data_IF_518454735678
#
_entry.id   IF_518454735678
#
_cell.length_a   1.000
_cell.length_b   1.000
_cell.length_c   1.000
_cell.angle_alpha   90.00
_cell.angle_beta   90.00
_cell.angle_gamma   90.00
#
_symmetry.space_group_name_H-M   'P 1'
#
loop_
_entity.id
_entity.type
_entity.pdbx_description
1 polymer ?
#
# COMPACT_ATOMS: atom_id res chain seq x y z
N UNK A 1 7.66 69.11 3.15
CA UNK A 1 7.14 68.62 1.92
C UNK A 1 8.38 67.47 1.59
N UNK A 2 8.09 66.11 1.93
CA UNK A 2 9.31 64.91 1.52
C UNK A 2 8.10 64.11 0.53
N UNK A 3 8.39 64.33 -0.58
CA UNK A 3 7.67 63.25 -1.19
C UNK A 3 8.16 62.31 -1.65
N UNK A 4 8.26 60.85 -1.42
CA UNK A 4 8.73 59.68 -1.32
C UNK A 4 7.89 59.11 -2.87
N UNK A 5 8.98 58.85 -3.93
CA UNK A 5 8.04 58.94 -5.31
C UNK A 5 8.53 57.07 -5.11
N UNK A 6 7.43 56.67 -4.95
CA UNK A 6 7.45 54.64 -5.02
C UNK A 6 7.44 54.22 -6.44
N UNK A 7 8.40 53.73 -6.78
CA UNK A 7 8.39 53.49 -8.34
C UNK A 7 7.57 52.17 -8.44
N UNK A 8 6.49 51.25 -8.55
CA UNK A 8 6.33 50.13 -8.44
C UNK A 8 6.55 49.50 -9.63
N UNK A 9 7.66 48.36 -9.50
CA UNK A 9 8.00 47.80 -10.98
C UNK A 9 7.03 46.66 -10.82
N UNK A 10 6.05 46.40 -12.10
CA UNK A 10 4.93 45.72 -12.18
C UNK A 10 6.47 44.77 -13.60
N UNK A 11 6.75 43.57 -12.44
CA UNK A 11 6.85 42.73 -13.00
C UNK A 11 6.06 41.63 -13.65
N UNK A 12 6.05 41.62 -15.71
CA UNK A 12 5.13 41.02 -16.17
C UNK A 12 5.00 39.14 -15.49
N UNK A 13 4.02 38.94 -14.19
CA UNK A 13 3.96 37.37 -14.59
C UNK A 13 4.28 36.84 -15.81
N UNK A 14 5.54 36.12 -15.89
CA UNK A 14 5.47 35.32 -17.01
C UNK A 14 4.70 34.57 -17.30
N UNK A 15 3.70 34.41 -18.14
CA UNK A 15 2.94 33.63 -18.68
C UNK A 15 3.53 32.16 -18.87
N UNK A 16 4.06 31.27 -17.55
CA UNK A 16 4.41 29.64 -18.29
C UNK A 16 3.36 29.48 -19.59
N UNK A 17 4.17 29.24 -20.25
CA UNK A 17 3.71 28.67 -21.78
C UNK A 17 3.69 27.31 -21.45
N UNK A 18 1.89 27.38 -22.16
CA UNK A 18 0.93 26.32 -22.12
C UNK A 18 1.98 25.38 -23.12
N UNK A 19 2.63 24.49 -22.55
CA UNK A 19 3.31 22.95 -22.63
C UNK A 19 2.93 22.36 -21.96
N UNK A 20 1.98 21.45 -22.46
CA UNK A 20 1.57 20.52 -21.32
C UNK A 20 2.37 19.71 -20.04
N UNK A 21 2.17 19.49 -19.11
CA UNK A 21 2.67 19.86 -18.02
C UNK A 21 2.99 17.99 -18.08
N UNK A 22 3.88 17.49 -17.25
CA UNK A 22 3.98 15.82 -16.67
C UNK A 22 2.68 15.34 -16.48
N UNK A 23 1.78 16.33 -15.77
CA UNK A 23 0.75 15.76 -15.03
C UNK A 23 -0.43 15.47 -16.06
N UNK A 24 -0.76 16.23 -17.09
CA UNK A 24 -1.51 15.81 -18.53
C UNK A 24 -0.76 14.78 -19.24
N UNK A 25 0.67 15.19 -19.69
CA UNK A 25 0.80 13.81 -20.06
C UNK A 25 0.39 12.68 -19.49
N UNK A 26 0.77 12.19 -18.32
CA UNK A 26 0.57 11.03 -17.07
C UNK A 26 -1.16 10.76 -17.41
N UNK A 27 -2.04 11.55 -17.01
CA UNK A 27 -3.31 11.10 -17.58
C UNK A 27 -4.19 10.98 -18.86
N UNK A 28 -3.20 11.30 -19.94
CA UNK A 28 -3.41 10.87 -21.18
C UNK A 28 -2.71 9.47 -21.64
N UNK A 29 -1.67 9.43 -20.77
CA UNK A 29 -1.23 7.98 -21.23
C UNK A 29 -2.09 7.14 -20.72
N UNK A 30 -2.42 7.23 -19.07
CA UNK A 30 -3.08 6.48 -17.77
C UNK A 30 -4.55 5.84 -18.92
N UNK A 31 -5.08 7.54 -19.90
CA UNK A 31 -6.51 7.03 -20.13
C UNK A 31 -6.56 5.85 -21.67
N UNK A 32 -5.40 6.67 -22.65
CA UNK A 32 -5.15 5.90 -23.61
C UNK A 32 -4.63 3.68 -22.90
N UNK A 33 -3.42 3.95 -21.80
CA UNK A 33 -3.71 2.69 -21.36
C UNK A 33 -4.62 1.50 -20.92
N UNK A 34 -5.55 2.14 -20.23
CA UNK A 34 -7.19 1.91 -19.32
C UNK A 34 -6.11 0.82 -18.52
N UNK A 35 -6.99 0.08 -18.17
CA UNK A 35 -6.81 -1.00 -17.01
C UNK A 35 -5.88 -1.69 -17.45
N UNK A 36 -4.74 -1.99 -17.93
CA UNK A 36 -4.07 -3.18 -18.33
C UNK A 36 -3.20 -3.83 -17.10
N UNK A 37 -3.57 -4.99 -16.67
CA UNK A 37 -2.96 -5.69 -15.55
C UNK A 37 -1.47 -5.15 -15.43
N UNK A 38 -0.82 -5.31 -14.46
CA UNK A 38 0.59 -5.43 -14.56
C UNK A 38 1.33 -4.33 -15.01
N UNK A 39 0.21 -2.84 -14.71
CA UNK A 39 1.07 -1.82 -15.48
C UNK A 39 1.13 -0.77 -14.35
N UNK A 40 1.52 0.28 -14.35
CA UNK A 40 1.73 1.71 -12.88
C UNK A 40 2.52 2.17 -14.16
N UNK A 41 1.76 3.73 -13.62
CA UNK A 41 2.90 4.99 -14.03
C UNK A 41 2.82 5.75 -12.88
N UNK A 42 4.09 6.87 -13.03
CA UNK A 42 4.65 7.70 -12.03
C UNK A 42 5.35 8.84 -12.73
N UNK A 43 5.18 9.83 -12.37
CA UNK A 43 5.92 11.00 -13.05
C UNK A 43 7.19 11.26 -11.54
N UNK A 44 8.10 12.03 -12.73
CA UNK A 44 9.52 12.09 -12.33
C UNK A 44 9.57 13.82 -11.89
N UNK A 45 9.50 14.31 -11.01
CA UNK A 45 9.28 15.67 -10.70
C UNK A 45 10.45 16.67 -11.00
N UNK A 46 11.54 15.88 -10.89
CA UNK A 46 13.27 16.62 -11.58
C UNK A 46 13.04 16.62 -13.06
N UNK A 47 12.68 15.39 -13.82
CA UNK A 47 12.81 15.62 -15.26
C UNK A 47 11.62 15.81 -16.09
N UNK A 48 10.41 16.00 -15.26
CA UNK A 48 9.26 16.28 -15.57
C UNK A 48 8.71 15.07 -16.92
N UNK A 49 9.14 13.95 -16.86
CA UNK A 49 8.65 12.55 -17.70
C UNK A 49 7.75 12.18 -16.78
N UNK A 50 6.82 10.89 -17.82
CA UNK A 50 6.30 9.80 -17.45
C UNK A 50 7.11 8.62 -17.18
N UNK A 51 7.03 7.86 -16.29
CA UNK A 51 7.82 6.61 -16.55
C UNK A 51 6.34 5.76 -16.24
N UNK A 52 6.15 4.47 -17.54
CA UNK A 52 5.04 3.78 -17.41
C UNK A 52 5.81 2.84 -17.63
N UNK A 53 5.41 1.22 -15.59
CA UNK A 53 6.18 0.73 -15.98
C UNK A 53 5.08 -0.78 -16.75
N UNK A 54 5.75 -1.65 -17.22
CA UNK A 54 5.17 -2.40 -17.24
C UNK A 54 5.87 -3.88 -16.77
N UNK A 55 5.18 -5.15 -16.47
CA UNK A 55 6.17 -6.10 -15.44
C UNK A 55 6.29 -7.21 -15.83
N UNK A 56 6.40 -8.10 -15.64
CA UNK A 56 6.97 -9.84 -16.36
C UNK A 56 5.67 -10.13 -16.97
N UNK A 57 4.30 -10.27 -16.39
CA UNK A 57 3.21 -10.72 -17.13
C UNK A 57 2.41 -9.71 -17.94
N UNK A 58 2.96 -8.49 -18.67
CA UNK A 58 2.31 -7.41 -19.99
C UNK A 58 3.53 -7.92 -21.01
N UNK A 59 2.71 -9.09 -21.61
CA UNK A 59 3.43 -9.79 -22.83
C UNK A 59 2.51 -9.41 -23.86
N UNK A 60 2.68 -9.93 -25.20
CA UNK A 60 1.93 -9.89 -26.34
C UNK A 60 0.91 -8.97 -26.82
N UNK A 61 -0.69 -8.61 -26.78
CA UNK A 61 -1.13 -7.80 -27.11
C UNK A 61 -1.40 -6.82 -26.28
N UNK A 62 -1.48 -7.25 -25.13
CA UNK A 62 -0.93 -6.11 -23.82
C UNK A 62 0.01 -5.04 -23.93
N UNK A 63 1.46 -5.77 -24.14
CA UNK A 63 2.56 -5.19 -24.12
C UNK A 63 2.57 -4.18 -25.55
N UNK A 64 1.79 -4.83 -26.86
CA UNK A 64 1.31 -3.70 -27.49
C UNK A 64 0.72 -2.58 -27.58
N UNK A 65 -0.19 -2.66 -26.66
CA UNK A 65 -0.88 -1.49 -25.94
C UNK A 65 0.06 -0.63 -25.38
N UNK A 66 0.47 -0.96 -24.58
CA UNK A 66 1.31 0.14 -23.65
C UNK A 66 2.35 0.43 -24.48
N UNK A 67 3.31 0.28 -25.58
CA UNK A 67 3.78 0.27 -26.58
C UNK A 67 3.15 1.85 -27.43
N UNK A 68 1.98 1.34 -27.69
CA UNK A 68 1.34 1.78 -28.81
C UNK A 68 0.52 3.13 -27.76
N UNK A 69 0.20 3.10 -26.49
CA UNK A 69 0.27 4.16 -25.20
C UNK A 69 1.38 5.68 -25.29
N UNK A 70 2.37 4.56 -25.13
CA UNK A 70 3.36 5.03 -25.17
C UNK A 70 4.59 6.44 -25.82
N UNK A 71 4.51 5.76 -27.45
CA UNK A 71 5.61 5.75 -28.05
C UNK A 71 4.97 7.30 -28.91
N UNK A 72 3.66 7.75 -28.63
CA UNK A 72 3.22 9.42 -29.66
C UNK A 72 4.21 10.18 -28.66
N UNK A 73 4.60 10.24 -27.50
CA UNK A 73 5.20 11.01 -26.59
C UNK A 73 6.66 10.99 -26.76
N UNK A 74 7.19 10.30 -27.16
CA UNK A 74 8.88 10.20 -27.37
C UNK A 74 9.48 10.30 -25.87
N UNK A 75 10.58 10.73 -25.79
CA UNK A 75 11.17 11.48 -24.55
C UNK A 75 10.40 11.17 -23.48
N UNK A 76 9.72 12.14 -23.29
CA UNK A 76 8.74 12.42 -22.34
C UNK A 76 8.05 11.62 -21.52
N UNK A 77 7.59 10.47 -22.14
CA UNK A 77 7.00 9.31 -21.57
C UNK A 77 7.93 8.12 -21.55
N UNK A 78 8.47 7.24 -20.63
CA UNK A 78 9.54 6.38 -20.88
C UNK A 78 8.78 5.11 -20.17
N UNK A 79 9.01 3.83 -21.22
CA UNK A 79 8.35 2.55 -20.60
C UNK A 79 9.48 1.76 -20.28
N UNK A 80 9.21 1.15 -19.11
CA UNK A 80 10.26 0.71 -18.28
C UNK A 80 9.92 -0.75 -18.34
N UNK A 81 10.47 -2.10 -18.65
CA UNK A 81 10.14 -3.46 -17.85
C UNK A 81 11.03 -3.52 -16.85
N UNK A 82 10.00 -4.16 -15.83
CA UNK A 82 10.47 -4.23 -14.09
C UNK A 82 9.94 -6.16 -13.92
N UNK A 83 10.68 -7.08 -13.56
CA UNK A 83 11.08 -8.23 -13.35
C UNK A 83 10.07 -8.59 -12.46
N UNK A 84 9.26 -7.85 -11.58
CA UNK A 84 8.39 -8.50 -10.35
C UNK A 84 7.18 -8.48 -11.10
N UNK A 85 5.76 -8.80 -10.92
CA UNK A 85 5.07 -9.06 -10.97
C UNK A 85 3.68 -7.82 -9.88
N UNK A 86 3.18 -6.74 -10.85
CA UNK A 86 2.67 -5.69 -9.91
C UNK A 86 1.32 -6.04 -9.67
N UNK A 87 1.03 -6.45 -8.24
CA UNK A 87 -0.49 -6.52 -7.55
C UNK A 87 -1.07 -5.96 -6.83
N UNK A 88 -2.14 -5.86 -6.19
CA UNK A 88 -2.62 -5.32 -4.34
C UNK A 88 -2.02 -6.59 -3.84
N UNK A 89 -0.66 -6.63 -3.13
CA UNK A 89 0.05 -6.94 -1.92
C UNK A 89 -0.82 -6.65 -0.92
N UNK A 90 -1.21 -7.83 0.14
CA UNK A 90 -1.31 -7.34 1.41
C UNK A 90 -0.24 -8.31 2.12
N UNK A 91 0.88 -7.44 2.63
CA UNK A 91 1.95 -8.02 3.56
C UNK A 91 1.41 -7.60 4.99
N UNK A 92 2.26 -8.24 6.17
CA UNK A 92 2.15 -7.71 7.56
C UNK A 92 2.37 -6.39 7.88
N UNK A 93 1.48 -5.43 8.25
CA UNK A 93 1.43 -4.38 9.32
C UNK A 93 0.41 -3.28 8.04
N UNK A 94 0.33 -4.00 6.41
CA UNK A 94 -0.89 -3.18 5.72
C UNK A 94 -1.81 -3.04 6.18
N UNK A 95 -2.35 -1.65 6.03
CA UNK A 95 -4.26 -1.58 6.47
C UNK A 95 -5.29 -2.43 5.56
N UNK A 96 -6.03 -3.06 6.73
CA UNK A 96 -7.15 -3.73 5.95
C UNK A 96 -8.28 -3.25 6.60
N UNK A 97 -9.84 -3.08 5.74
CA UNK A 97 -11.32 -2.54 6.56
C UNK A 97 -11.76 -4.01 6.44
N UNK A 98 -12.83 -3.55 7.40
CA UNK A 98 -14.00 -4.30 7.50
C UNK A 98 -14.88 -3.44 8.82
N UNK A 99 -16.56 -3.91 8.18
CA UNK A 99 -17.20 -3.41 9.47
C UNK A 99 -17.47 -2.12 9.71
N UNK A 100 -16.83 -1.20 8.35
CA UNK A 100 -16.56 0.71 8.85
C UNK A 100 -15.60 0.76 9.79
N UNK A 101 -14.52 0.06 10.04
CA UNK A 101 -13.26 0.12 10.66
C UNK A 101 -12.07 -0.04 9.77
N UNK A 102 -11.11 0.42 9.93
CA UNK A 102 -9.37 0.01 9.94
C UNK A 102 -8.96 -0.68 10.41
N UNK A 103 -8.44 -1.70 10.37
CA UNK A 103 -7.11 -2.51 10.81
C UNK A 103 -5.90 -2.44 10.51
N UNK A 104 -4.77 -3.37 11.07
CA UNK A 104 -3.88 -4.12 10.20
C UNK A 104 -3.69 -4.97 10.34
N UNK A 105 -3.04 -6.09 9.04
CA UNK A 105 -3.23 -7.14 8.86
C UNK A 105 -2.09 -7.86 9.88
N UNK A 106 -1.37 -8.72 10.40
CA UNK A 106 -0.45 -9.29 11.43
C UNK A 106 0.73 -9.77 10.92
N UNK A 107 0.40 -10.66 9.84
CA UNK A 107 1.15 -12.04 9.14
C UNK A 107 0.28 -12.69 8.73
N UNK A 108 0.96 -13.03 7.24
CA UNK A 108 0.21 -14.28 6.54
C UNK A 108 0.85 -15.54 6.89
N UNK A 109 -0.47 -16.32 7.41
CA UNK A 109 0.18 -17.75 7.51
C UNK A 109 -1.07 -18.70 6.41
N UNK A 110 -0.43 -20.14 6.50
CA UNK A 110 -1.02 -21.23 5.94
C UNK A 110 -1.61 -22.28 6.98
N UNK A 111 -2.09 -23.32 6.68
CA UNK A 111 -2.75 -24.30 7.53
C UNK A 111 -4.04 -25.02 6.45
N UNK A 112 -4.15 -26.14 6.62
CA UNK A 112 -5.00 -27.18 6.09
C UNK A 112 -5.42 -26.91 4.36
N UNK A 113 -4.36 -26.51 4.14
CA UNK A 113 -4.65 -26.02 2.54
C UNK A 113 -4.78 -24.74 2.17
N UNK A 114 -4.87 -24.02 3.26
CA UNK A 114 -5.43 -22.52 2.53
C UNK A 114 -4.57 -21.37 3.33
N UNK A 115 -4.65 -20.14 2.81
CA UNK A 115 -3.81 -19.31 3.07
C UNK A 115 -5.17 -17.81 4.29
N UNK A 116 -4.07 -17.72 5.01
CA UNK A 116 -4.68 -16.59 6.14
C UNK A 116 -3.86 -15.43 5.97
N UNK A 117 -4.65 -14.23 6.72
CA UNK A 117 -3.99 -13.39 7.59
C UNK A 117 -4.19 -13.72 8.71
N UNK A 118 -3.61 -13.18 10.16
CA UNK A 118 -3.92 -12.96 11.48
C UNK A 118 -3.71 -11.51 11.80
N UNK A 119 -4.97 -11.33 12.74
CA UNK A 119 -5.05 -9.43 13.20
C UNK A 119 -5.28 -9.70 14.49
N UNK A 120 -5.73 -8.68 15.09
CA UNK A 120 -6.44 -8.57 16.38
C UNK A 120 -7.41 -8.89 16.49
N UNK A 121 -8.00 -9.39 17.55
CA UNK A 121 -9.30 -10.10 18.07
C UNK A 121 -10.32 -9.22 17.61
N UNK A 122 -10.34 -7.97 18.66
CA UNK A 122 -11.38 -6.65 18.60
C UNK A 122 -11.58 -6.47 17.63
N UNK A 123 -10.80 -6.66 16.46
CA UNK A 123 -10.65 -6.31 14.76
C UNK A 123 -11.34 -7.34 14.09
N UNK A 124 -11.61 -8.74 14.79
CA UNK A 124 -12.28 -9.79 14.37
C UNK A 124 -13.86 -9.87 14.62
N UNK A 125 -14.00 -9.27 15.70
CA UNK A 125 -15.16 -8.77 16.13
C UNK A 125 -16.07 -8.23 15.79
N UNK A 126 -15.62 -7.00 15.30
CA UNK A 126 -15.99 -5.46 14.79
C UNK A 126 -16.33 -6.44 13.02
N UNK A 127 -15.89 -7.06 12.46
CA UNK A 127 -15.80 -7.30 11.01
C UNK A 127 -15.70 -8.97 10.94
N UNK A 128 -16.91 -9.44 9.87
CA UNK A 128 -16.78 -10.17 9.34
C UNK A 128 -16.15 -10.93 7.70
N UNK A 129 -16.24 -9.83 6.90
CA UNK A 129 -15.29 -9.51 6.57
C UNK A 129 -14.51 -8.64 6.20
N UNK A 130 -13.59 -8.48 4.91
CA UNK A 130 -11.73 -8.11 4.86
C UNK A 130 -11.68 -7.64 3.74
N UNK A 131 -11.23 -6.55 3.81
CA UNK A 131 -10.86 -5.52 2.27
C UNK A 131 -9.68 -5.25 2.13
N UNK A 132 -8.98 -4.93 1.37
CA UNK A 132 -7.35 -3.89 1.17
C UNK A 132 -8.14 -2.83 0.77
N UNK A 133 -7.17 -1.84 1.72
CA UNK A 133 -7.65 -0.25 1.35
C UNK A 133 -8.14 0.53 -0.18
N UNK A 134 -7.24 -0.84 -0.92
CA UNK A 134 -8.02 -0.42 -2.26
C UNK A 134 -9.24 -1.11 -2.89
N UNK A 135 -9.75 -1.65 -1.89
CA UNK A 135 -11.60 -2.07 -1.84
C UNK A 135 -11.96 -3.60 -2.91
N UNK A 136 -10.55 -3.76 -2.65
CA UNK A 136 -10.69 -5.49 -2.88
C UNK A 136 -10.71 -6.17 -2.14
N UNK A 137 -11.47 -7.26 -2.34
CA UNK A 137 -11.76 -8.48 -1.56
C UNK A 137 -10.91 -9.24 -0.91
N UNK A 138 -10.89 -9.64 0.79
CA UNK A 138 -9.67 -10.51 1.07
C UNK A 138 -10.39 -11.92 1.17
N UNK A 139 -11.53 -11.84 2.36
CA UNK A 139 -12.21 -12.77 2.63
C UNK A 139 -12.80 -12.89 4.18
N UNK A 140 -13.74 -13.84 4.53
CA UNK A 140 -14.36 -13.95 5.60
C UNK A 140 -13.44 -14.00 6.95
N UNK A 141 -13.90 -13.63 7.88
CA UNK A 141 -12.76 -14.17 9.19
C UNK A 141 -13.08 -15.30 9.65
N UNK A 142 -12.31 -16.37 9.60
CA UNK A 142 -12.85 -17.75 10.05
C UNK A 142 -12.50 -18.03 11.39
N UNK A 143 -12.31 -17.03 12.59
CA UNK A 143 -12.08 -17.15 13.44
C UNK A 143 -11.49 -15.81 14.59
N UNK A 144 -11.98 -15.94 15.89
CA UNK A 144 -11.63 -14.56 16.48
C UNK A 144 -12.01 -14.93 18.40
N UNK A 145 -10.67 -14.64 18.77
CA UNK A 145 -10.84 -14.40 20.21
C UNK A 145 -10.84 -12.97 21.38
N UNK A 146 -11.77 -12.51 21.49
CA UNK A 146 -11.90 -11.41 22.31
C UNK A 146 -12.78 -10.99 22.94
N UNK A 147 -13.11 -10.70 24.18
CA UNK A 147 -11.82 -10.32 25.23
C UNK A 147 -11.09 -11.39 25.61
N UNK A 148 -9.97 -11.44 26.58
CA UNK A 148 -9.62 -12.77 27.10
C UNK A 148 -7.89 -12.42 26.13
N UNK A 149 -8.22 -12.74 25.50
CA UNK A 149 -7.39 -13.34 24.19
C UNK A 149 -7.56 -11.95 22.84
N UNK A 150 -6.78 -11.82 21.95
CA UNK A 150 -6.46 -10.66 21.68
C UNK A 150 -6.10 -10.99 19.69
N UNK A 151 -6.81 -12.01 19.42
CA UNK A 151 -6.65 -12.42 17.82
C UNK A 151 -7.76 -12.40 17.02
N UNK A 152 -7.39 -12.45 15.70
CA UNK A 152 -8.45 -12.90 14.89
C UNK A 152 -7.38 -13.80 13.26
N UNK A 153 -8.49 -14.74 12.89
CA UNK A 153 -7.58 -15.26 11.28
C UNK A 153 -8.50 -15.22 10.29
N UNK A 154 -8.44 -14.48 9.20
CA UNK A 154 -9.10 -14.29 8.21
C UNK A 154 -8.64 -15.18 7.44
N UNK A 155 -9.34 -15.57 6.72
CA UNK A 155 -9.38 -16.71 5.30
C UNK A 155 -9.05 -15.85 4.09
N UNK A 156 -8.30 -15.88 3.65
CA UNK A 156 -8.14 -15.90 2.06
C UNK A 156 -9.08 -16.24 0.82
N UNK A 157 -10.20 -15.46 0.12
CA UNK A 157 -11.11 -16.00 -0.31
C UNK A 157 -10.96 -15.26 -1.86
N UNK A 158 -10.40 -13.80 -2.06
CA UNK A 158 -10.63 -13.25 -2.90
C UNK A 158 -8.90 -13.44 -3.69
N UNK A 159 -8.76 -12.58 -4.52
CA UNK A 159 -7.69 -12.62 -5.48
C UNK A 159 -6.55 -11.77 -5.14
N UNK A 160 -6.11 -11.89 -4.08
CA UNK A 160 -5.12 -10.71 -3.13
C UNK A 160 -3.78 -11.55 -2.53
N UNK A 161 -2.47 -10.79 -3.60
CA UNK A 161 -1.14 -11.40 -3.05
C UNK A 161 -0.88 -11.90 -1.60
N UNK A 162 -0.44 -12.73 -0.86
CA UNK A 162 -0.55 -12.88 0.36
C UNK A 162 0.90 -13.76 0.62
N UNK A 163 1.66 -12.48 0.68
CA UNK A 163 3.34 -13.17 0.62
C UNK A 163 3.72 -13.09 1.99
N UNK A 164 4.78 -13.67 2.59
CA UNK A 164 4.79 -14.13 4.01
C UNK A 164 5.63 -13.12 4.38
N UNK A 165 6.08 -11.68 4.26
CA UNK A 165 6.62 -10.92 4.39
C UNK A 165 5.89 -10.01 5.89
N UNK A 166 6.65 -9.50 6.25
CA UNK A 166 6.04 -7.79 7.22
C UNK A 166 6.81 -6.82 6.07
N UNK A 167 6.44 -6.27 5.63
CA UNK A 167 7.01 -5.72 4.51
C UNK A 167 7.67 -5.92 3.47
N UNK A 168 9.32 -5.63 3.20
CA UNK A 168 9.98 -6.35 2.56
C UNK A 168 10.88 -7.12 3.29
N UNK A 169 10.16 -7.69 4.33
CA UNK A 169 11.20 -8.35 5.51
C UNK A 169 10.40 -9.43 5.32
N UNK A 170 11.12 -10.98 4.82
CA UNK A 170 10.75 -12.07 4.92
C UNK A 170 10.07 -12.94 6.47
N UNK A 171 9.49 -13.26 6.71
CA UNK A 171 9.40 -14.20 7.87
C UNK A 171 9.15 -15.74 7.75
N UNK A 172 10.20 -16.04 8.36
CA UNK A 172 10.64 -17.38 8.39
C UNK A 172 10.44 -18.18 9.45
N UNK A 173 9.75 -17.78 10.38
CA UNK A 173 9.48 -18.39 11.53
C UNK A 173 8.66 -17.67 12.81
N UNK A 174 7.79 -17.88 13.53
CA UNK A 174 7.42 -17.84 14.80
C UNK A 174 7.86 -18.29 15.82
N UNK A 175 8.43 -17.14 17.19
CA UNK A 175 9.05 -17.25 18.15
C UNK A 175 8.28 -16.74 19.51
N UNK A 176 8.54 -17.31 20.51
CA UNK A 176 8.08 -16.94 21.70
C UNK A 176 9.21 -15.57 22.51
N UNK A 177 8.58 -14.14 22.66
CA UNK A 177 9.32 -12.73 22.88
C UNK A 177 9.89 -13.28 24.24
N UNK A 178 10.84 -12.63 24.50
CA UNK A 178 11.78 -12.53 25.54
C UNK A 178 12.01 -11.07 26.42
N UNK A 179 12.27 -10.88 27.41
CA UNK A 179 12.10 -9.33 27.86
C UNK A 179 14.11 -8.76 27.39
N UNK A 180 13.86 -7.60 26.81
CA UNK A 180 15.09 -7.16 26.27
C UNK A 180 15.18 -7.83 25.20
N UNK A 181 14.63 -8.47 24.41
CA UNK A 181 14.58 -8.80 23.15
C UNK A 181 14.21 -7.37 22.59
N UNK A 182 15.48 -6.85 21.07
CA UNK A 182 14.59 -5.90 20.35
C UNK A 182 13.67 -6.69 19.01
N UNK A 183 12.74 -5.94 19.21
CA UNK A 183 11.70 -5.95 18.61
C UNK A 183 11.67 -4.75 17.57
N UNK A 184 10.70 -4.89 16.27
CA UNK A 184 9.96 -4.16 15.45
C UNK A 184 8.51 -4.45 15.19
N UNK A 185 7.47 -3.57 15.33
CA UNK A 185 6.86 -3.44 14.61
C UNK A 185 6.22 -2.67 13.64
N UNK A 186 5.62 -3.16 12.47
CA UNK A 186 4.85 -2.44 11.40
C UNK A 186 3.24 -2.28 11.58
N UNK A 187 2.74 -0.96 11.36
CA UNK A 187 1.52 -0.58 11.54
C UNK A 187 0.85 0.01 10.11
N UNK A 188 -0.13 0.19 9.98
CA UNK A 188 -0.97 0.64 8.61
C UNK A 188 -1.12 1.57 9.12
N UNK A 189 -0.76 2.66 10.16
CA UNK A 189 -1.02 3.95 10.71
C UNK A 189 0.05 4.80 10.81
N UNK A 190 0.97 4.65 11.57
CA UNK A 190 2.34 5.02 11.97
C UNK A 190 3.91 4.70 11.54
N UNK A 191 3.40 3.44 10.62
CA UNK A 191 4.69 3.04 9.90
C UNK A 191 5.18 1.25 10.74
N UNK A 192 7.18 1.67 10.87
CA UNK A 192 7.68 0.99 11.35
C UNK A 192 8.24 1.98 12.58
N UNK A 193 8.10 0.88 13.92
CA UNK A 193 8.71 1.13 14.98
C UNK A 193 9.31 0.20 15.76
N UNK A 194 10.56 0.54 16.60
CA UNK A 194 11.48 -0.21 17.10
C UNK A 194 11.26 0.09 17.97
N UNK A 195 11.91 -0.97 19.12
CA UNK A 195 12.01 -1.05 20.64
C UNK A 195 12.67 -2.45 21.32
N UNK A 196 12.30 -2.51 22.66
CA UNK A 196 12.59 -3.76 23.27
C UNK A 196 11.82 -3.98 24.37
N UNK A 197 11.45 -5.42 24.15
CA UNK A 197 10.50 -5.90 25.07
C UNK A 197 10.42 -5.76 26.56
N UNK A 198 9.81 -5.20 27.06
CA UNK A 198 10.19 -4.63 28.93
C UNK A 198 9.57 -5.97 29.68
N UNK A 199 8.45 -6.18 29.31
CA UNK A 199 7.63 -7.34 30.32
C UNK A 199 6.84 -8.04 29.15
N UNK A 200 6.58 -9.20 29.92
CA UNK A 200 5.73 -10.18 29.32
C UNK A 200 4.50 -10.78 29.82
N UNK A 201 3.73 -11.47 29.62
CA UNK A 201 2.13 -11.51 30.56
C UNK A 201 1.64 -10.36 30.94
N UNK A 202 1.66 -9.37 30.88
CA UNK A 202 1.05 -8.48 30.74
C UNK A 202 -0.28 -8.35 31.13
N UNK A 203 -0.83 -7.86 32.20
CA UNK A 203 -2.20 -7.80 31.99
C UNK A 203 -2.99 -6.04 31.45
N UNK A 204 -3.73 -6.27 30.97
CA UNK A 204 -4.38 -4.75 30.41
C UNK A 204 -5.99 -5.13 30.41
N UNK A 205 -6.59 -4.23 31.64
CA UNK A 205 -7.64 -3.62 31.22
C UNK A 205 -8.35 -3.13 30.46
N UNK A 206 -9.09 -3.28 29.57
CA UNK A 206 -9.87 -2.21 28.26
C UNK A 206 -11.26 -2.16 29.23
N UNK A 207 -11.94 -1.36 28.47
CA UNK A 207 -13.65 -0.80 28.43
C UNK A 207 -14.32 -2.24 28.16
N UNK A 208 -14.03 -3.20 27.66
CA UNK A 208 -14.74 -4.35 26.97
C UNK A 208 -14.36 -5.72 27.49
N UNK A 209 -13.36 -5.57 28.56
CA UNK A 209 -12.73 -6.41 29.35
C UNK A 209 -11.42 -6.71 29.85
N UNK A 210 -10.78 -7.07 30.42
CA UNK A 210 -9.29 -8.21 30.67
C UNK A 210 -8.39 -8.86 29.83
N UNK A 211 -7.29 -8.56 29.36
CA UNK A 211 -6.43 -9.30 29.09
C UNK A 211 -5.39 -9.90 29.50
#
# INVERSE_FOLDING_TARGET
>A
MIALVAAALLVPAAARADTASGETRARQVARALGAVPGTAWLLDPRSDTVVVLADRTVTGARLDRVEAATRPYGDAVRLRRIDGVLGLRLSGGDPVTGGGYRCTAGANVTGGGAYYFVTAGHCGTAASTWYTLGGALIGPTAGTSFPGNDYSIVRYTGNVSHDGTVGQQDITRAGSAYVGEHVCMRGGTTGVHCGTVLALNATVNYAEGTR
#
